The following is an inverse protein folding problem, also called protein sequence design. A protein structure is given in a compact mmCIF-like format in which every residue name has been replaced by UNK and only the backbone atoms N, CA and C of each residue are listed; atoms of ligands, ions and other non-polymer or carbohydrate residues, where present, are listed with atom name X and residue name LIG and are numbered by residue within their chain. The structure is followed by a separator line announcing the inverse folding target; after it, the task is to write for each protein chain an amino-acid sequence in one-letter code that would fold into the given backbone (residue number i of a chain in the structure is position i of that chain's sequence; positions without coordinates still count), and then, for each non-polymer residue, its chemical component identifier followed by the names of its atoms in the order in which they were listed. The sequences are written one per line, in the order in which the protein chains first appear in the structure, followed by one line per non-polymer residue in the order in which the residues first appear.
data_IF_166375165443
#
_entry.id   IF_166375165443
#
_cell.length_a   1.000
_cell.length_b   1.000
_cell.length_c   1.000
_cell.angle_alpha   90.00
_cell.angle_beta   90.00
_cell.angle_gamma   90.00
#
_symmetry.space_group_name_H-M   'P 1'
#
loop_
_entity.id
_entity.type
_entity.pdbx_description
1 polymer ?
#
# COMPACT_ATOMS: atom_id res chain seq x y z
N UNK A 1 -10.28 -17.52 6.00
CA UNK A 1 -10.54 -16.47 5.60
C UNK A 1 -9.60 -15.97 4.77
N UNK A 2 -9.71 -15.28 3.75
CA UNK A 2 -8.81 -14.79 2.88
C UNK A 2 -8.38 -13.45 3.42
N UNK A 3 -6.91 -13.65 3.48
CA UNK A 3 -6.25 -11.99 3.44
C UNK A 3 -6.65 -10.83 2.42
N UNK A 4 -7.19 -9.68 3.08
CA UNK A 4 -7.04 -8.70 2.03
C UNK A 4 -5.50 -8.04 2.17
N UNK A 5 -5.01 -7.21 0.48
CA UNK A 5 -3.92 -6.53 0.62
C UNK A 5 -4.26 -5.00 0.41
N UNK A 6 -3.72 -4.20 1.15
CA UNK A 6 -3.69 -2.98 0.73
C UNK A 6 -2.56 -2.42 0.09
N UNK A 7 -2.83 -1.07 -0.46
CA UNK A 7 -1.63 -0.32 -1.25
C UNK A 7 -1.66 0.73 -0.37
N UNK A 8 -0.73 1.61 0.90
CA UNK A 8 -1.17 2.88 1.49
C UNK A 8 0.03 3.44 0.99
N UNK A 9 -0.70 4.67 0.02
CA UNK A 9 0.22 5.72 -0.27
C UNK A 9 0.27 7.25 0.83
N UNK A 10 1.43 7.47 1.85
CA UNK A 10 1.69 8.04 2.80
C UNK A 10 1.98 9.57 2.03
N UNK A 11 0.84 10.25 2.43
CA UNK A 11 1.33 11.66 1.60
C UNK A 11 1.86 12.46 2.39
N UNK A 12 2.54 13.77 1.67
CA UNK A 12 3.63 14.55 2.27
C UNK A 12 2.90 16.10 2.09
N UNK A 13 1.62 15.57 1.51
CA UNK A 13 0.97 17.63 1.79
C UNK A 13 -0.17 17.72 3.06
N UNK A 14 0.09 17.11 4.16
CA UNK A 14 -1.08 16.66 5.05
C UNK A 14 -2.33 16.37 4.70
N UNK A 15 -2.06 16.01 3.53
CA UNK A 15 -3.69 15.29 2.72
C UNK A 15 -3.51 13.94 3.42
N UNK A 16 -5.08 13.34 3.67
CA UNK A 16 -4.86 11.92 4.29
C UNK A 16 -4.36 11.12 3.47
N UNK A 17 -3.74 9.57 3.57
CA UNK A 17 -3.03 8.84 3.15
C UNK A 17 -4.48 7.99 2.32
N UNK A 18 -3.64 7.74 0.77
CA UNK A 18 -4.74 7.16 -0.06
C UNK A 18 -4.09 5.18 0.42
N UNK A 19 -5.55 4.85 0.07
CA UNK A 19 -5.46 3.35 0.46
C UNK A 19 -6.38 2.55 -0.53
N UNK A 20 -5.39 1.56 -0.92
CA UNK A 20 -6.14 0.96 -2.31
C UNK A 20 -6.18 -0.94 -1.51
N UNK A 21 -7.78 -1.47 -2.09
CA UNK A 21 -8.00 -2.77 -1.40
C UNK A 21 -7.90 -3.66 -2.52
N UNK A 22 -7.39 -5.31 -2.45
CA UNK A 22 -7.11 -5.81 -2.94
C UNK A 22 -7.12 -7.19 -2.23
N UNK A 23 -7.96 -8.06 -3.35
CA UNK A 23 -8.49 -9.98 -2.60
C UNK A 23 -6.80 -10.58 -2.96
N UNK A 24 -6.36 -10.33 -3.69
CA UNK A 24 -5.04 -10.89 -4.50
C UNK A 24 -3.59 -9.87 -4.16
N UNK A 25 -2.20 -11.15 -3.46
CA UNK A 25 -1.05 -10.00 -3.04
C UNK A 25 -0.43 -9.37 -4.90
N UNK A 26 -0.50 -10.48 -5.77
CA UNK A 26 -0.18 -9.75 -6.87
C UNK A 26 -0.56 -8.32 -7.46
N UNK A 27 -1.83 -8.72 -7.57
CA UNK A 27 -2.70 -7.02 -7.81
C UNK A 27 -2.22 -5.82 -6.86
N UNK A 28 -2.16 -6.31 -5.72
CA UNK A 28 -1.48 -4.93 -4.62
C UNK A 28 -0.13 -5.06 -5.34
N UNK A 29 0.74 -6.06 -5.59
CA UNK A 29 2.51 -5.22 -6.00
C UNK A 29 2.16 -4.76 -7.07
N UNK A 30 1.35 -5.20 -8.22
CA UNK A 30 1.36 -5.01 -9.60
C UNK A 30 0.97 -3.68 -9.67
N UNK A 31 0.33 -2.66 -8.37
CA UNK A 31 0.03 -1.37 -8.51
C UNK A 31 0.91 -0.85 -7.92
N UNK A 32 1.62 -1.03 -6.73
CA UNK A 32 2.63 -0.70 -6.40
C UNK A 32 3.68 -0.31 -7.47
N UNK A 33 4.15 -1.31 -8.15
CA UNK A 33 5.67 -1.00 -8.66
C UNK A 33 4.93 -0.50 -9.78
N UNK A 34 3.60 0.20 -10.04
CA UNK A 34 3.43 1.59 -11.22
C UNK A 34 4.14 2.58 -10.84
N UNK A 35 4.85 3.05 -9.56
CA UNK A 35 4.87 3.84 -8.65
C UNK A 35 6.62 3.58 -8.19
N UNK A 36 7.34 2.86 -8.60
CA UNK A 36 8.72 2.47 -8.39
C UNK A 36 9.68 3.93 -8.57
N UNK A 37 9.27 4.61 -10.00
CA UNK A 37 10.14 5.65 -10.19
C UNK A 37 9.52 6.63 -9.84
N UNK A 38 8.15 6.61 -8.82
CA UNK A 38 7.92 8.22 -8.59
C UNK A 38 8.73 9.36 -7.85
N UNK A 39 9.25 10.12 -8.87
CA UNK A 39 9.73 11.44 -8.24
C UNK A 39 8.62 12.73 -8.25
N UNK A 40 7.61 12.07 -8.08
CA UNK A 40 6.27 13.47 -7.63
C UNK A 40 6.88 14.37 -7.03
N UNK A 41 7.37 14.03 -5.48
CA UNK A 41 7.46 13.94 -4.69
C UNK A 41 6.24 14.74 -3.25
N UNK A 42 5.10 13.99 -3.87
CA UNK A 42 3.61 13.97 -3.41
C UNK A 42 3.95 12.80 -1.88
N UNK A 43 4.51 11.52 -2.10
CA UNK A 43 4.61 10.60 -1.33
C UNK A 43 5.56 10.69 -0.40
N UNK A 44 5.82 10.21 0.60
CA UNK A 44 7.02 10.30 1.38
C UNK A 44 7.51 8.48 1.88
N UNK A 45 6.04 7.76 1.53
CA UNK A 45 6.68 6.74 1.11
C UNK A 45 5.17 5.95 0.75
N UNK A 46 5.62 4.72 0.13
CA UNK A 46 4.42 3.64 -0.44
C UNK A 46 4.48 2.58 0.25
N UNK A 47 3.04 1.72 0.53
CA UNK A 47 3.25 0.52 1.48
C UNK A 47 2.57 -0.92 1.14
N UNK A 48 2.82 -1.79 0.67
CA UNK A 48 2.04 -2.98 0.50
C UNK A 48 1.70 -3.75 2.04
N UNK A 49 0.66 -3.37 2.43
CA UNK A 49 0.38 -3.90 3.61
C UNK A 49 -0.92 -5.13 3.70
N UNK A 50 -0.59 -6.60 4.60
CA UNK A 50 -1.78 -7.69 4.61
C UNK A 50 -2.78 -7.55 6.07
N UNK A 51 -3.82 -7.45 5.23
CA UNK A 51 -4.98 -7.35 6.63
C UNK A 51 -5.65 -8.82 6.79
N UNK A 52 -5.09 -9.10 7.85
CA UNK A 52 -5.85 -10.52 8.34
C UNK A 52 -7.07 -10.41 9.53
N UNK A 53 -7.95 -10.96 9.44
CA UNK A 53 -9.75 -10.45 10.08
C UNK A 53 -9.06 -10.29 11.82
N UNK A 54 -8.12 -10.37 12.24
CA UNK A 54 -7.86 -10.42 13.57
C UNK A 54 -6.84 -9.65 14.37
N UNK A 55 -5.69 -9.40 12.92
CA UNK A 55 -4.38 -9.33 13.55
C UNK A 55 -3.86 -7.50 12.48
N UNK A 56 -3.42 -6.97 13.80
CA UNK A 56 -2.33 -5.77 12.97
C UNK A 56 -1.99 -5.89 11.78
N UNK A 57 -2.31 -4.93 11.09
CA UNK A 57 -1.91 -5.37 9.20
C UNK A 57 -0.24 -5.85 9.50
N UNK A 58 0.24 -6.54 8.35
CA UNK A 58 1.42 -6.59 8.17
C UNK A 58 1.71 -5.95 7.12
N UNK A 59 3.37 -5.57 7.31
CA UNK A 59 3.83 -4.89 6.19
C UNK A 59 4.61 -5.68 5.50
N UNK A 60 4.10 -5.60 4.14
CA UNK A 60 4.59 -6.58 3.16
C UNK A 60 6.12 -5.80 2.34
N UNK A 61 5.91 -4.58 2.08
CA UNK A 61 6.87 -4.48 1.02
C UNK A 61 6.54 -2.57 1.26
N UNK A 62 7.97 -1.69 1.03
CA UNK A 62 7.84 -0.44 1.61
C UNK A 62 8.88 0.35 0.34
N UNK A 63 9.06 1.70 0.07
CA UNK A 63 9.64 2.57 -0.43
C UNK A 63 9.73 3.81 -0.33
#
# INVERSE_FOLDING_TARGET
MDSIYCVRFVRTDKQPDEMYFYNAKDEAVIHFDMFADDCSGLYQRIEVLKYDAQEEPELVKVF
#
